data_IF_056129998438
#
_entry.id   IF_056129998438
#
_cell.length_a   1.000
_cell.length_b   1.000
_cell.length_c   1.000
_cell.angle_alpha   90.00
_cell.angle_beta   90.00
_cell.angle_gamma   90.00
#
_symmetry.space_group_name_H-M   'P 1'
#
loop_
_entity.id
_entity.type
_entity.pdbx_description
1 polymer ?
#
# COMPACT_ATOMS: atom_id res chain seq x y z
N UNK A 1 -6.35 -2.58 -18.27
CA UNK A 1 -6.79 -2.25 -16.71
C UNK A 1 -5.18 -1.62 -16.19
N UNK A 2 -4.90 -0.68 -16.43
CA UNK A 2 -3.29 -0.12 -15.73
C UNK A 2 -3.40 -0.30 -14.37
N UNK A 3 -2.37 -0.78 -13.52
CA UNK A 3 -2.12 -0.54 -12.35
C UNK A 3 -0.32 0.63 -11.75
N UNK A 4 -1.06 1.27 -10.91
CA UNK A 4 -0.14 1.95 -10.00
C UNK A 4 0.10 1.92 -8.89
N UNK A 5 1.45 1.15 -9.19
CA UNK A 5 1.81 0.58 -7.62
C UNK A 5 2.74 1.51 -7.23
N UNK A 6 2.25 2.37 -6.30
CA UNK A 6 3.54 3.57 -5.55
C UNK A 6 4.07 3.00 -4.26
N UNK A 7 5.78 3.35 -4.67
CA UNK A 7 6.21 2.96 -3.13
C UNK A 7 6.89 4.19 -2.67
N UNK A 8 6.58 4.31 -1.50
CA UNK A 8 7.43 5.44 -0.34
C UNK A 8 8.61 5.30 0.13
N UNK A 9 9.43 5.62 -0.09
CA UNK A 9 10.98 4.98 0.42
C UNK A 9 11.79 6.65 1.43
N UNK A 10 11.83 6.31 2.53
CA UNK A 10 13.10 7.18 3.34
C UNK A 10 13.78 6.19 4.12
N UNK A 11 15.15 6.49 3.96
CA UNK A 11 16.01 5.43 4.53
C UNK A 11 15.90 4.00 4.59
N UNK A 12 15.56 3.06 3.96
CA UNK A 12 15.43 1.60 3.51
C UNK A 12 16.20 1.03 2.52
N UNK A 13 17.73 1.20 2.56
CA UNK A 13 18.97 1.13 2.10
C UNK A 13 18.55 -0.73 2.18
N UNK A 14 18.44 -1.35 3.32
CA UNK A 14 17.93 -3.02 3.68
C UNK A 14 16.91 -3.61 3.57
N UNK A 15 16.09 -3.06 2.85
CA UNK A 15 14.92 -3.37 2.21
C UNK A 15 14.22 -3.42 1.09
N UNK A 16 14.37 -1.87 0.30
CA UNK A 16 14.07 -1.04 -0.76
C UNK A 16 14.11 -2.35 -2.17
N UNK A 17 15.11 -2.58 -1.91
CA UNK A 17 15.85 -4.02 -3.14
C UNK A 17 14.14 -5.03 -3.29
N UNK A 18 13.79 -5.34 -2.36
CA UNK A 18 13.62 -6.87 -2.54
C UNK A 18 11.76 -6.05 -2.74
N UNK A 19 11.28 -5.05 -2.12
CA UNK A 19 10.45 -4.26 -2.77
C UNK A 19 10.18 -3.94 -4.22
N UNK A 20 11.02 -3.56 -4.54
CA UNK A 20 11.45 -3.36 -6.14
C UNK A 20 11.01 -4.43 -7.08
N UNK A 21 12.45 -5.73 -6.48
CA UNK A 21 12.30 -6.63 -7.02
C UNK A 21 10.59 -7.77 -7.32
N UNK A 22 9.77 -7.58 -6.19
CA UNK A 22 8.77 -7.84 -6.16
C UNK A 22 7.71 -7.07 -7.03
N UNK A 23 7.98 -6.06 -7.25
CA UNK A 23 6.90 -4.99 -8.36
C UNK A 23 7.22 -5.66 -9.60
N UNK A 24 8.40 -5.55 -9.92
CA UNK A 24 9.62 -5.90 -11.40
C UNK A 24 9.05 -7.42 -11.99
N UNK A 25 8.91 -8.60 -10.89
CA UNK A 25 8.49 -9.80 -11.04
C UNK A 25 7.22 -10.45 -11.09
N UNK A 26 6.10 -9.09 -11.32
CA UNK A 26 4.76 -9.38 -11.64
C UNK A 26 4.45 -10.35 -12.44
N UNK A 27 3.47 -11.00 -13.23
CA UNK A 27 3.49 -11.22 -14.57
C UNK A 27 2.43 -10.81 -15.32
N UNK A 28 2.06 -9.85 -14.78
CA UNK A 28 0.94 -8.15 -15.38
C UNK A 28 1.79 -7.33 -16.17
N UNK A 29 1.57 -7.02 -17.75
CA UNK A 29 2.72 -6.44 -17.78
C UNK A 29 2.29 -4.83 -18.10
N UNK A 30 0.62 -4.30 -17.53
CA UNK A 30 0.47 -3.22 -17.90
C UNK A 30 0.22 -2.35 -16.29
N UNK A 31 1.75 -2.53 -16.01
CA UNK A 31 2.27 -1.92 -14.44
C UNK A 31 2.61 -0.41 -14.66
N UNK A 32 2.18 0.37 -13.92
CA UNK A 32 3.29 1.47 -13.74
C UNK A 32 3.59 1.69 -12.24
N UNK A 33 4.94 1.09 -11.87
CA UNK A 33 5.59 1.38 -10.65
C UNK A 33 6.19 2.61 -10.63
N UNK A 34 6.06 3.54 -9.62
CA UNK A 34 5.90 4.80 -9.35
C UNK A 34 7.02 4.81 -7.77
N UNK A 35 8.03 5.09 -7.93
CA UNK A 35 8.97 5.15 -6.47
C UNK A 35 9.26 6.91 -5.92
N UNK A 36 9.08 6.78 -4.81
CA UNK A 36 8.56 8.34 -4.28
C UNK A 36 9.95 8.23 -3.13
N UNK A 37 11.11 8.69 -2.79
CA UNK A 37 11.77 8.68 -2.42
C UNK A 37 11.95 10.14 -1.03
N UNK A 38 11.89 9.97 -0.16
CA UNK A 38 11.86 11.76 0.63
C UNK A 38 13.28 11.86 0.76
N UNK A 39 14.29 12.03 -0.18
CA UNK A 39 15.59 12.31 -0.31
C UNK A 39 16.50 11.65 1.36
N UNK A 40 16.33 10.11 0.54
CA UNK A 40 17.09 9.25 1.53
C UNK A 40 18.56 9.76 1.94
N UNK A 41 19.30 9.12 2.30
CA UNK A 41 21.12 9.46 2.94
C UNK A 41 21.57 8.31 2.85
N UNK A 42 20.97 6.91 3.11
CA UNK A 42 21.35 5.84 3.52
C UNK A 42 21.79 4.59 2.82
N UNK A 43 21.75 5.25 1.22
CA UNK A 43 22.02 4.61 -0.01
C UNK A 43 20.75 4.01 -0.67
N UNK A 44 19.93 4.02 -0.02
CA UNK A 44 18.31 3.77 -0.87
C UNK A 44 18.17 4.31 -2.30
N UNK A 45 18.33 5.60 -2.29
CA UNK A 45 18.42 6.30 -3.90
C UNK A 45 18.93 5.62 -4.56
N UNK A 46 20.45 5.33 -4.45
CA UNK A 46 21.70 5.00 -5.49
C UNK A 46 20.90 3.04 -5.61
N UNK A 47 20.30 2.62 -4.72
CA UNK A 47 19.55 1.28 -5.28
C UNK A 47 18.35 1.86 -5.61
N UNK A 48 17.89 2.62 -5.41
CA UNK A 48 16.67 2.69 -6.74
C UNK A 48 17.06 3.31 -7.98
N UNK A 49 18.02 3.84 -8.40
CA UNK A 49 18.72 3.89 -9.60
C UNK A 49 19.18 2.89 -10.01
N UNK A 50 20.02 1.68 -9.71
CA UNK A 50 19.85 0.61 -10.33
C UNK A 50 18.81 -0.10 -11.29
N UNK A 51 17.40 0.19 -10.71
CA UNK A 51 16.43 -0.10 -11.71
C UNK A 51 15.92 1.25 -12.49
N UNK A 52 16.23 2.42 -12.81
CA UNK A 52 16.09 3.53 -13.52
C UNK A 52 15.42 3.24 -14.74
N UNK A 53 15.57 2.10 -15.54
CA UNK A 53 15.27 1.55 -16.54
C UNK A 53 14.08 0.89 -16.57
N UNK A 54 13.38 0.17 -15.84
CA UNK A 54 12.57 -0.22 -15.50
C UNK A 54 11.33 0.33 -14.23
N UNK A 55 11.90 1.29 -13.73
CA UNK A 55 10.51 1.74 -12.84
C UNK A 55 10.49 3.14 -13.97
N UNK A 56 8.72 3.12 -13.61
CA UNK A 56 8.12 4.09 -14.90
C UNK A 56 8.42 5.64 -14.26
N UNK A 57 8.53 5.64 -12.65
CA UNK A 57 8.50 7.13 -11.84
C UNK A 57 9.71 7.08 -11.34
N UNK A 58 10.49 7.96 -10.82
CA UNK A 58 11.54 7.94 -9.75
C UNK A 58 11.29 9.93 -9.19
N UNK A 59 10.82 10.21 -8.28
CA UNK A 59 10.91 11.20 -7.63
C UNK A 59 11.32 10.98 -6.15
N UNK A 60 13.15 12.02 -6.28
CA UNK A 60 13.66 12.13 -4.69
C UNK A 60 13.97 13.90 -4.96
N UNK A 61 12.97 13.70 -3.36
CA UNK A 61 12.97 15.40 -2.81
C UNK A 61 12.48 15.18 -1.36
N UNK A 62 12.90 16.18 -0.75
CA UNK A 62 12.37 16.28 0.82
C UNK A 62 11.08 16.21 1.13
N UNK A 63 10.28 15.30 1.68
CA UNK A 63 8.88 15.44 2.72
C UNK A 63 8.94 15.45 3.54
N UNK A 64 7.24 15.92 4.15
CA UNK A 64 7.32 16.03 5.70
C UNK A 64 6.72 14.58 6.14
N UNK A 65 6.60 13.80 5.47
CA UNK A 65 6.70 12.13 6.15
C UNK A 65 5.78 11.59 4.87
N UNK A 66 5.53 10.53 4.74
CA UNK A 66 4.90 9.12 4.50
C UNK A 66 3.97 9.74 3.27
N UNK A 67 2.77 10.42 4.03
CA UNK A 67 1.72 10.15 2.76
C UNK A 67 1.40 11.34 2.56
N UNK A 68 3.05 12.47 2.54
CA UNK A 68 3.17 13.13 1.51
C UNK A 68 3.63 12.56 0.31
N UNK A 69 4.51 11.77 0.87
CA UNK A 69 5.04 10.64 -0.68
C UNK A 69 4.46 10.05 -1.30
N UNK A 70 3.21 9.60 -0.52
CA UNK A 70 1.93 8.73 -1.08
C UNK A 70 1.36 9.58 -2.02
N UNK A 71 1.08 10.86 -1.98
CA UNK A 71 0.46 11.71 -2.50
C UNK A 71 0.69 12.33 -3.84
N UNK A 72 2.20 12.42 -3.42
CA UNK A 72 3.00 12.84 -4.46
C UNK A 72 3.15 11.70 -5.81
N UNK A 73 3.20 10.51 -5.40
CA UNK A 73 3.33 9.16 -6.06
C UNK A 73 1.40 9.25 -7.12
N UNK A 74 0.53 9.26 -5.89
CA UNK A 74 -0.27 9.19 -7.21
C UNK A 74 -1.17 10.55 -7.71
N UNK A 75 -0.64 11.52 -7.72
CA UNK A 75 -0.85 12.44 -8.41
C UNK A 75 -0.34 12.62 -9.70
N UNK A 76 0.97 12.14 -9.61
CA UNK A 76 1.65 11.50 -11.03
C UNK A 76 0.89 10.25 -11.80
N UNK A 77 0.09 9.05 -11.11
CA UNK A 77 -0.41 8.39 -11.46
C UNK A 77 -1.18 8.20 -12.18
N UNK A 78 -0.80 7.35 -13.79
CA UNK A 78 -2.21 7.47 -14.61
C UNK A 78 -2.68 5.92 -15.08
N UNK A 79 -2.58 4.81 -14.35
CA UNK A 79 -3.35 3.93 -13.53
C UNK A 79 -4.51 4.36 -13.56
N UNK A 80 -5.69 2.62 -13.94
CA UNK A 80 -6.74 2.92 -13.51
C UNK A 80 -7.16 2.79 -12.16
N UNK A 81 -6.12 2.22 -11.95
CA UNK A 81 -6.16 1.43 -10.07
C UNK A 81 -5.09 1.51 -9.55
N UNK A 82 -4.80 2.14 -8.06
CA UNK A 82 -4.10 2.47 -7.69
C UNK A 82 -3.67 1.74 -6.20
N UNK A 83 -2.46 0.43 -6.20
CA UNK A 83 -2.05 0.20 -4.81
C UNK A 83 -1.04 0.49 -4.42
N UNK A 84 -0.35 0.14 -3.01
CA UNK A 84 0.74 0.83 -2.43
C UNK A 84 1.44 -0.76 -1.90
N UNK A 85 2.84 -0.94 -1.89
CA UNK A 85 3.74 -1.21 -2.04
C UNK A 85 4.73 -0.75 -0.73
N UNK A 86 5.15 -1.15 0.65
CA UNK A 86 6.00 -0.12 1.18
C UNK A 86 7.36 -0.61 1.19
N UNK A 87 8.02 0.07 1.25
CA UNK A 87 9.80 -0.04 1.12
C UNK A 87 10.79 -1.31 2.12
N UNK A 88 9.66 -1.76 2.66
CA UNK A 88 10.14 -2.93 3.60
C UNK A 88 9.18 -3.83 3.44
N UNK A 89 8.31 -4.02 2.87
CA UNK A 89 7.40 -4.91 1.95
C UNK A 89 7.52 -5.86 0.63
N UNK A 90 6.95 -6.83 0.82
CA UNK A 90 6.92 -7.79 -0.85
C UNK A 90 5.63 -7.88 -1.14
N UNK A 91 5.12 -7.99 -2.50
CA UNK A 91 4.49 -8.90 -2.93
C UNK A 91 4.28 -10.88 -2.14
N UNK A 92 3.10 -11.14 -2.14
CA UNK A 92 2.72 -12.45 -1.65
C UNK A 92 3.58 -13.59 -2.60
N UNK A 93 3.14 -12.95 -3.79
CA UNK A 93 4.39 -13.97 -5.19
C UNK A 93 3.79 -13.41 -6.76
N UNK A 94 4.14 -13.35 -7.45
CA UNK A 94 4.58 -13.21 -8.62
C UNK A 94 2.97 -13.04 -9.93
N UNK A 95 1.75 -13.67 -9.02
CA UNK A 95 0.77 -13.38 -9.63
C UNK A 95 -0.36 -12.49 -9.56
N UNK A 96 0.08 -12.08 -8.03
CA UNK A 96 -0.50 -10.97 -7.24
C UNK A 96 -1.61 -10.06 -8.09
N UNK A 97 -0.58 -9.34 -8.76
CA UNK A 97 -1.84 -8.13 -9.70
C UNK A 97 -2.24 -8.88 -11.04
N UNK A 98 -2.01 -9.72 -11.69
CA UNK A 98 -3.23 -10.37 -12.59
C UNK A 98 -4.38 -10.80 -11.65
N UNK A 99 -4.32 -11.37 -10.42
CA UNK A 99 -5.77 -11.78 -9.73
C UNK A 99 -6.66 -10.48 -9.30
N UNK A 100 -5.49 -9.39 -8.80
CA UNK A 100 -6.73 -8.36 -8.44
C UNK A 100 -7.48 -7.67 -9.83
N UNK A 101 -6.41 -7.53 -10.82
CA UNK A 101 -6.89 -6.98 -11.95
C UNK A 101 -8.15 -8.13 -12.37
N UNK A 102 -8.27 -8.95 -12.40
CA UNK A 102 -8.81 -9.80 -13.03
C UNK A 102 -10.29 -9.83 -12.10
N UNK A 103 -10.41 -10.10 -10.73
CA UNK A 103 -11.43 -9.72 -9.85
C UNK A 103 -11.78 -8.91 -9.16
N UNK A 104 -11.21 -7.42 -10.10
CA UNK A 104 -11.48 -6.11 -10.23
C UNK A 104 -12.61 -5.59 -11.31
N UNK A 105 -12.02 -6.40 -12.36
CA UNK A 105 -12.60 -6.40 -13.81
C UNK A 105 -14.21 -7.50 -13.61
N UNK A 106 -13.85 -8.50 -13.08
CA UNK A 106 -15.05 -9.25 -12.67
C UNK A 106 -16.26 -8.82 -12.08
N UNK A 107 -15.90 -7.96 -10.30
CA UNK A 107 -16.62 -7.78 -10.27
C UNK A 107 -17.07 -6.29 -9.84
N UNK A 108 -16.55 -5.66 -11.29
CA UNK A 108 -16.32 -4.19 -11.26
C UNK A 108 -16.34 -3.12 -10.34
N UNK A 109 -15.83 -3.73 -9.34
CA UNK A 109 -15.09 -2.84 -8.06
C UNK A 109 -14.69 -1.75 -8.14
N UNK A 110 -15.02 -0.59 -7.34
CA UNK A 110 -14.72 0.89 -6.87
C UNK A 110 -13.17 0.58 -5.87
N UNK A 111 -13.22 -0.52 -5.43
CA UNK A 111 -12.16 -0.88 -4.03
C UNK A 111 -11.81 -2.61 -3.89
N UNK A 112 -10.98 -3.13 -3.78
CA UNK A 112 -10.56 -4.04 -3.69
C UNK A 112 -9.97 -4.28 -2.18
N UNK A 113 -9.84 -5.69 -1.80
CA UNK A 113 -8.91 -5.50 -0.51
C UNK A 113 -8.81 -6.92 -0.66
N UNK A 114 -7.62 -7.66 0.30
CA UNK A 114 -7.06 -8.69 0.56
C UNK A 114 -6.45 -9.15 1.80
N UNK A 115 -6.23 -10.17 2.39
CA UNK A 115 -4.88 -10.85 2.79
C UNK A 115 -3.58 -10.48 2.69
N UNK A 116 -2.96 -10.55 3.97
CA UNK A 116 -1.65 -10.08 4.42
C UNK A 116 -0.67 -11.27 5.31
N UNK A 117 0.22 -11.62 4.86
CA UNK A 117 1.08 -12.11 6.18
C UNK A 117 1.93 -10.84 6.51
N UNK A 118 2.00 -11.22 8.43
CA UNK A 118 3.50 -10.83 8.88
C UNK A 118 4.10 -11.71 8.96
N UNK A 119 5.75 -11.34 8.15
CA UNK A 119 6.66 -12.13 8.05
C UNK A 119 7.94 -11.66 8.97
N UNK A 120 8.72 -12.55 9.47
CA UNK A 120 9.95 -11.98 10.78
C UNK A 120 10.87 -11.03 9.70
N UNK A 121 11.41 -10.13 10.06
CA UNK A 121 11.99 -9.42 9.09
C UNK A 121 13.99 -9.84 8.75
N UNK A 122 14.32 -10.92 9.80
CA UNK A 122 15.12 -11.96 9.48
C UNK A 122 15.32 -12.48 8.91
N UNK A 123 14.69 -13.43 8.80
CA UNK A 123 13.95 -14.75 7.73
C UNK A 123 12.14 -14.04 7.54
N UNK A 124 12.07 -14.11 6.12
CA UNK A 124 10.56 -13.94 5.42
C UNK A 124 10.01 -15.05 5.18
N UNK A 125 10.57 -16.22 5.13
CA UNK A 125 10.04 -17.47 5.20
C UNK A 125 9.21 -17.27 6.16
N UNK A 126 9.48 -17.19 7.59
CA UNK A 126 8.73 -17.46 8.71
C UNK A 126 7.40 -16.62 9.09
N UNK A 127 6.34 -16.90 8.58
CA UNK A 127 5.29 -16.36 8.96
C UNK A 127 4.90 -16.38 10.63
N UNK A 128 4.54 -14.81 11.40
CA UNK A 128 4.68 -14.74 12.74
C UNK A 128 2.90 -14.18 12.67
N UNK A 129 2.29 -13.85 11.70
CA UNK A 129 0.59 -13.54 11.77
C UNK A 129 0.21 -13.52 10.31
N UNK A 130 -0.87 -13.98 10.49
CA UNK A 130 -1.79 -13.85 9.61
C UNK A 130 -2.90 -12.74 9.13
N UNK A 131 -3.29 -11.90 8.22
CA UNK A 131 -4.14 -11.41 9.06
C UNK A 131 -5.06 -11.36 7.39
N UNK A 132 -6.61 -11.92 7.97
CA UNK A 132 -7.57 -12.26 6.82
C UNK A 132 -8.36 -11.56 7.04
N UNK A 133 -8.82 -10.54 5.75
CA UNK A 133 -9.75 -9.18 5.65
C UNK A 133 -10.93 -9.49 6.48
N UNK A 134 -11.59 -10.86 5.38
CA UNK A 134 -12.73 -11.06 5.73
C UNK A 134 -13.98 -10.23 4.75
N UNK A 135 -15.30 -10.47 4.96
CA UNK A 135 -16.30 -9.88 4.10
C UNK A 135 -16.34 -8.61 4.52
N UNK A 136 -16.20 -7.82 3.50
CA UNK A 136 -16.89 -6.23 4.09
C UNK A 136 -18.42 -5.99 4.59
N UNK A 137 -18.49 -5.51 5.35
CA UNK A 137 -19.84 -5.79 5.97
C UNK A 137 -19.82 -3.64 6.49
N UNK A 138 -20.48 -2.14 5.99
CA UNK A 138 -20.44 -1.06 6.43
C UNK A 138 -20.95 -1.09 8.30
N UNK A 139 -21.72 -2.13 8.95
CA UNK A 139 -21.82 -2.43 10.20
C UNK A 139 -19.87 -2.45 11.24
N UNK A 140 -19.31 -3.10 9.98
CA UNK A 140 -18.18 -3.98 10.44
C UNK A 140 -16.86 -2.23 10.97
N UNK A 141 -17.06 -1.56 9.78
CA UNK A 141 -16.39 0.13 9.82
C UNK A 141 -16.52 0.42 10.77
N UNK A 142 -18.26 0.36 10.99
CA UNK A 142 -18.64 1.29 12.34
C UNK A 142 -18.19 1.17 13.54
N UNK A 143 -17.78 0.17 13.78
CA UNK A 143 -17.28 -0.65 14.87
C UNK A 143 -15.82 -1.04 14.76
N UNK A 144 -15.10 -0.43 13.82
CA UNK A 144 -13.56 -0.21 14.20
C UNK A 144 -12.93 -1.33 13.13
N UNK A 145 -13.32 -2.42 12.33
CA UNK A 145 -12.61 -2.79 11.49
C UNK A 145 -12.39 -2.27 10.56
N UNK A 146 -11.10 -2.17 9.73
CA UNK A 146 -11.14 -2.22 8.43
C UNK A 146 -9.83 -3.11 7.76
N UNK A 147 -9.78 -3.26 6.30
CA UNK A 147 -8.98 -3.86 5.47
C UNK A 147 -7.42 -3.86 5.65
N UNK A 148 -6.27 -4.50 5.97
CA UNK A 148 -5.06 -4.44 5.47
C UNK A 148 -4.90 -3.56 4.46
N UNK A 149 -4.50 -2.34 5.13
CA UNK A 149 -4.14 -1.20 4.43
C UNK A 149 -3.46 -1.65 3.02
N UNK A 150 -2.03 -2.18 3.04
CA UNK A 150 -1.44 -2.57 1.74
C UNK A 150 -2.09 -3.85 0.70
N UNK A 151 -2.94 -4.08 1.43
CA UNK A 151 -3.75 -5.02 0.82
C UNK A 151 -4.98 -4.37 -0.21
N UNK A 152 -5.36 -2.72 -0.30
CA UNK A 152 -5.64 -2.47 -0.73
C UNK A 152 -5.66 -2.04 -2.44
N UNK A 153 -6.66 -1.96 -3.28
CA UNK A 153 -6.57 -1.35 -4.38
C UNK A 153 -7.33 -0.83 -4.90
N UNK A 154 -7.48 0.69 -4.75
CA UNK A 154 -8.62 1.47 -5.29
C UNK A 154 -8.82 2.20 -6.44
N UNK A 155 -9.79 2.05 -7.35
CA UNK A 155 -10.11 2.97 -8.78
C UNK A 155 -8.85 4.26 -8.38
N UNK A 156 -8.30 4.94 -9.13
CA UNK A 156 -7.71 5.96 -9.33
C UNK A 156 -8.74 7.00 -9.44
N UNK A 157 -10.34 7.18 -10.17
CA UNK A 157 -11.11 7.95 -10.26
C UNK A 157 -11.75 8.30 -8.77
N UNK A 158 -12.25 7.70 -8.11
CA UNK A 158 -12.47 7.06 -6.61
C UNK A 158 -11.49 8.06 -5.53
N UNK A 159 -10.13 7.92 -5.83
CA UNK A 159 -9.15 8.66 -4.76
C UNK A 159 -9.54 9.96 -5.34
N UNK A 160 -9.31 10.56 -6.58
CA UNK A 160 -9.68 11.97 -7.19
C UNK A 160 -10.80 12.59 -6.67
N UNK A 161 -11.69 12.11 -6.75
CA UNK A 161 -13.10 12.31 -5.99
C UNK A 161 -13.48 12.15 -5.07
N UNK A 162 -12.58 11.46 -3.87
CA UNK A 162 -12.79 11.74 -2.22
C UNK A 162 -11.47 11.96 -1.46
N UNK A 163 -11.01 12.85 -2.66
CA UNK A 163 -9.33 12.71 -1.76
C UNK A 163 -8.33 12.16 -1.11
N UNK A 164 -7.33 12.34 -1.47
CA UNK A 164 -6.30 11.55 -1.34
C UNK A 164 -5.76 11.73 0.98
N UNK A 165 -4.50 10.85 0.49
CA UNK A 165 -4.42 11.28 2.48
C UNK A 165 -4.14 12.50 2.84
N UNK A 166 -4.85 12.54 4.19
CA UNK A 166 -4.87 13.82 5.01
C UNK A 166 -3.03 13.34 5.41
N UNK A 167 -2.32 15.03 5.07
CA UNK A 167 -0.74 15.09 5.06
C UNK A 167 -0.87 15.44 6.70
N UNK A 168 -1.71 15.65 7.27
CA UNK A 168 -1.85 16.37 8.73
C UNK A 168 -1.72 15.27 9.83
N UNK A 169 -1.83 14.39 9.21
CA UNK A 169 -1.65 13.05 10.09
C UNK A 169 -0.46 12.69 10.20
N UNK A 170 0.49 12.48 10.66
CA UNK A 170 2.00 11.88 10.96
C UNK A 170 1.44 10.57 10.84
N UNK A 171 0.49 10.07 11.62
CA UNK A 171 0.20 8.46 11.96
C UNK A 171 -1.17 7.94 11.75
N UNK A 172 -1.57 7.29 11.15
CA UNK A 172 -3.17 6.62 11.00
C UNK A 172 -3.69 7.66 9.99
N UNK A 173 -2.74 8.18 8.70
CA UNK A 173 -3.82 8.78 7.06
C UNK A 173 -4.33 7.85 6.80
N UNK A 174 -3.91 6.26 6.92
CA UNK A 174 -4.14 5.28 5.79
C UNK A 174 -5.54 4.83 6.74
N UNK A 175 -5.67 4.88 8.07
CA UNK A 175 -6.84 4.66 8.92
C UNK A 175 -8.50 5.12 8.72
N UNK A 176 -7.45 6.79 8.66
CA UNK A 176 -8.92 8.00 8.21
C UNK A 176 -9.41 7.90 6.73
N UNK A 177 -8.25 8.05 5.59
CA UNK A 177 -8.60 7.53 4.42
C UNK A 177 -9.65 6.39 4.24
N UNK A 178 -9.48 4.90 4.94
CA UNK A 178 -10.21 3.76 4.73
C UNK A 178 -11.38 3.74 5.37
N UNK A 179 -11.57 4.57 6.40
CA UNK A 179 -12.97 5.33 6.89
C UNK A 179 -13.44 5.91 6.29
N UNK A 180 -12.89 7.17 6.05
CA UNK A 180 -13.69 7.81 4.89
C UNK A 180 -14.09 7.33 3.42
N UNK A 181 -13.74 6.74 2.84
CA UNK A 181 -13.78 6.00 1.82
C UNK A 181 -15.69 4.72 1.81
N UNK A 182 -14.66 3.93 3.13
CA UNK A 182 -15.77 2.89 2.99
C UNK A 182 -17.24 3.27 4.07
N UNK A 183 -17.29 4.60 4.66
CA UNK A 183 -18.17 5.24 5.27
C UNK A 183 -19.20 5.93 4.23
N UNK A 184 -18.54 6.54 3.16
CA UNK A 184 -19.08 7.10 2.42
C UNK A 184 -20.16 6.68 1.75
N UNK A 185 -20.56 5.31 1.71
CA UNK A 185 -21.48 4.81 0.69
C UNK A 185 -21.00 4.83 -0.83
N UNK A 186 -21.96 4.06 -1.29
CA UNK A 186 -22.27 4.09 -3.22
C UNK A 186 -20.69 3.38 -3.24
N UNK A 187 -19.52 3.24 -2.85
CA UNK A 187 -18.42 2.46 -3.38
C UNK A 187 -18.82 0.54 -3.60
N UNK A 188 -18.75 0.16 -4.56
CA UNK A 188 -18.70 -1.00 -5.08
C UNK A 188 -17.35 -1.96 -4.25
N UNK A 189 -17.33 -2.23 -3.06
CA UNK A 189 -16.64 -2.86 -2.43
C UNK A 189 -16.22 -4.72 -2.49
N UNK A 190 -14.98 -5.02 -2.76
CA UNK A 190 -14.80 -6.52 -2.99
C UNK A 190 -13.76 -6.99 -2.09
N UNK A 191 -13.86 -8.17 -1.83
CA UNK A 191 -12.97 -9.01 -0.83
C UNK A 191 -12.12 -9.99 -1.72
N UNK A 192 -10.90 -10.11 -1.83
CA UNK A 192 -10.23 -11.37 -3.12
C UNK A 192 -9.96 -11.92 -1.77
N UNK A 193 -10.02 -13.31 -1.55
CA UNK A 193 -9.45 -14.47 -0.72
C UNK A 193 -8.51 -14.94 -0.91
N UNK A 194 -7.64 -14.29 -1.00
CA UNK A 194 -6.07 -14.43 -1.22
C UNK A 194 -4.96 -13.69 -0.65
N UNK A 195 -3.63 -13.85 -0.30
CA UNK A 195 -2.60 -12.76 0.62
C UNK A 195 -2.05 -12.44 -1.15
N UNK A 196 -1.78 -10.89 -0.35
CA UNK A 196 -1.44 -9.90 -1.64
C UNK A 196 -0.45 -9.38 -0.85
N UNK A 197 0.33 -9.87 0.00
CA UNK A 197 1.37 -8.45 0.68
C UNK A 197 2.20 -9.83 1.78
N UNK A 198 3.37 -9.81 2.01
CA UNK A 198 4.16 -9.90 2.91
C UNK A 198 5.06 -8.12 3.64
N UNK A 199 4.23 -8.61 4.79
CA UNK A 199 4.76 -7.17 5.36
C UNK A 199 5.89 -7.73 6.63
N UNK A 200 6.83 -6.94 6.60
CA UNK A 200 7.59 -7.40 8.00
C UNK A 200 7.31 -6.71 8.68
N UNK A 201 7.80 -7.62 9.91
CA UNK A 201 7.49 -6.85 11.60
C UNK A 201 8.29 -6.31 11.67
N UNK A 202 7.96 -4.99 12.79
CA UNK A 202 9.23 -3.75 12.70
C UNK A 202 8.89 -2.46 12.31
N UNK A 203 7.79 -2.17 11.09
CA UNK A 203 7.43 -0.96 10.69
C UNK A 203 6.56 -0.53 11.89
N UNK A 204 6.18 1.14 11.25
CA UNK A 204 5.78 1.95 12.53
C UNK A 204 4.26 1.98 12.85
N UNK A 205 3.95 0.64 12.36
CA UNK A 205 2.47 0.47 12.94
C UNK A 205 2.57 -0.94 13.95
N UNK A 206 3.93 -1.79 14.02
CA UNK A 206 3.99 -2.80 14.50
C UNK A 206 4.99 -2.38 15.72
N UNK A 207 5.41 -1.47 15.67
CA UNK A 207 6.02 -0.62 16.86
C UNK A 207 5.23 -0.72 18.37
N UNK A 208 5.42 -1.80 19.71
CA UNK A 208 4.51 -1.39 20.54
C UNK A 208 4.54 0.18 21.27
N UNK A 209 5.22 0.93 21.28
CA UNK A 209 5.39 1.79 21.60
C UNK A 209 4.89 3.06 20.68
N UNK A 210 4.83 3.09 19.74
CA UNK A 210 3.67 3.64 18.88
C UNK A 210 2.50 3.47 18.73
N UNK A 211 2.31 2.47 18.67
CA UNK A 211 1.00 1.68 18.62
C UNK A 211 -0.27 2.52 19.13
N UNK A 212 0.56 2.36 21.10
CA UNK A 212 -0.29 3.34 21.88
C UNK A 212 -0.71 4.49 21.49
N UNK A 213 0.35 5.37 20.84
CA UNK A 213 -0.12 6.74 20.91
C UNK A 213 -0.84 6.97 19.59
N UNK A 214 -0.86 5.57 18.63
CA UNK A 214 -1.97 5.65 17.41
C UNK A 214 -3.35 5.33 17.85
N UNK A 215 -3.36 4.35 19.19
CA UNK A 215 -4.65 4.64 19.55
C UNK A 215 -5.17 5.47 20.27
N UNK A 216 -4.77 6.56 21.06
CA UNK A 216 -5.17 7.63 21.26
C UNK A 216 -5.49 8.63 20.77
N UNK A 217 -5.33 8.65 19.30
CA UNK A 217 -5.61 9.44 17.93
C UNK A 217 -6.88 8.85 17.47
N UNK A 218 -6.88 7.91 17.48
CA UNK A 218 -8.47 6.57 16.98
C UNK A 218 -9.40 7.34 17.76
N UNK A 219 -9.31 7.45 18.97
CA UNK A 219 -10.45 7.36 20.12
C UNK A 219 -10.97 8.89 20.83
N UNK A 220 -10.67 9.73 19.42
CA UNK A 220 -11.10 11.27 19.11
C UNK A 220 -11.81 11.34 18.21
#
# INVERSE_FOLDING_TARGET
>A
MKVSIITSCFNRAATIRDAIESVLAQDYNDIEFIVVDGASTDGSLEIIREYEGRISTIISEPDHGMYEAINKGIRVATGDVIGLLHSDDFFYDNGVISRIVEHMKTTRADFLYGDGLFVNPDNTDKVVRNWIGGDYRLWKVRHGWLPLHPTCYIRREVMMRLGLYNESYKIAADSELLVRYLMTGGLSVTYLKEYVVRMRMGGLSTDSAKRKKMLSLIHI
#
